data_IF_025496066052
#
_entry.id   IF_025496066052
#
_cell.length_a   1.000
_cell.length_b   1.000
_cell.length_c   1.000
_cell.angle_alpha   90.00
_cell.angle_beta   90.00
_cell.angle_gamma   90.00
#
_symmetry.space_group_name_H-M   'P 1'
#
loop_
_entity.id
_entity.type
_entity.pdbx_description
1 polymer ?
#
# COMPACT_ATOMS: atom_id res chain seq x y z
N UNK A 1 -1.56 17.86 19.60
CA UNK A 1 -2.24 17.15 18.78
C UNK A 1 -2.55 15.68 18.75
N UNK A 2 -4.14 15.85 18.58
CA UNK A 2 -5.00 14.07 18.84
C UNK A 2 -4.74 13.61 18.53
N UNK A 3 -4.54 12.20 19.58
CA UNK A 3 -4.60 10.63 19.15
C UNK A 3 -5.33 10.27 18.35
N UNK A 4 -5.19 9.45 17.31
CA UNK A 4 -7.17 8.51 16.64
C UNK A 4 -6.17 7.71 15.25
N UNK A 5 -5.81 6.79 15.10
CA UNK A 5 -6.46 5.64 15.04
C UNK A 5 -6.18 4.30 15.12
N UNK A 6 -6.12 3.19 16.30
CA UNK A 6 -5.94 1.84 16.30
C UNK A 6 -5.08 1.60 15.10
N UNK A 7 -3.96 0.84 15.69
CA UNK A 7 -3.23 -0.31 15.06
C UNK A 7 -3.08 -0.77 13.97
N UNK A 8 -3.87 -0.69 12.83
CA UNK A 8 -3.85 -0.78 11.43
C UNK A 8 -2.92 0.04 10.28
N UNK A 9 -1.84 -0.63 10.32
CA UNK A 9 -0.58 0.03 9.53
C UNK A 9 -0.94 0.20 7.90
N UNK A 10 -0.28 0.59 7.38
CA UNK A 10 -0.84 0.79 5.79
C UNK A 10 0.02 -0.34 4.71
N UNK A 11 -0.55 -0.64 3.47
CA UNK A 11 -0.20 -1.21 2.60
C UNK A 11 0.11 -0.99 1.24
N UNK A 12 1.08 -0.96 0.79
CA UNK A 12 1.26 -0.70 -0.65
C UNK A 12 0.38 -2.23 -1.56
N UNK A 13 -0.17 -1.58 -2.42
CA UNK A 13 -0.74 -3.17 -3.73
C UNK A 13 -0.03 -2.66 -4.48
N UNK A 14 0.48 -3.63 -5.19
CA UNK A 14 0.95 -3.61 -7.03
C UNK A 14 -0.50 -4.31 -7.53
N UNK A 15 -0.88 -3.13 -8.32
CA UNK A 15 -1.79 -3.64 -9.16
C UNK A 15 -1.43 -4.21 -10.69
N UNK A 16 -1.87 -5.76 -10.79
CA UNK A 16 -0.94 -5.97 -12.02
C UNK A 16 -2.34 -6.42 -13.16
N UNK A 17 -1.91 -6.98 -14.00
CA UNK A 17 -2.66 -7.28 -15.60
C UNK A 17 -3.55 -8.43 -14.70
N UNK A 18 -3.34 -9.57 -13.62
CA UNK A 18 -3.70 -10.71 -12.74
C UNK A 18 -4.30 -10.23 -11.35
N UNK A 19 -4.49 -9.03 -11.54
CA UNK A 19 -5.33 -8.93 -10.05
C UNK A 19 -3.73 -7.79 -9.05
N UNK A 20 -4.42 -7.73 -7.95
CA UNK A 20 -3.97 -6.87 -6.42
C UNK A 20 -2.39 -7.92 -5.83
N UNK A 21 -2.02 -7.74 -5.89
CA UNK A 21 -0.37 -7.93 -5.33
C UNK A 21 0.32 -7.13 -3.99
N UNK A 22 0.15 -7.68 -2.93
CA UNK A 22 0.78 -6.69 -1.67
C UNK A 22 2.25 -6.64 -1.85
N UNK A 23 3.14 -5.54 -2.02
CA UNK A 23 4.13 -5.49 -2.15
C UNK A 23 5.00 -5.16 -1.21
N UNK A 24 4.36 -4.22 0.23
CA UNK A 24 4.92 -3.40 1.35
C UNK A 24 3.90 -3.57 2.36
N UNK A 25 4.41 -3.60 3.69
CA UNK A 25 2.97 -2.90 4.73
C UNK A 25 4.24 -1.79 5.17
N UNK A 26 3.29 -1.17 5.85
CA UNK A 26 4.05 0.22 6.62
C UNK A 26 3.19 0.65 7.88
N UNK A 27 3.84 1.44 8.87
CA UNK A 27 3.19 1.41 10.10
C UNK A 27 2.16 3.03 9.72
N UNK A 28 3.34 3.72 9.20
CA UNK A 28 2.60 5.42 8.37
C UNK A 28 2.29 5.59 6.87
N UNK A 29 1.11 6.55 6.66
CA UNK A 29 0.55 6.51 5.47
C UNK A 29 1.83 7.31 4.70
N UNK A 30 2.43 7.96 5.52
CA UNK A 30 3.62 8.64 4.79
C UNK A 30 4.52 7.87 4.21
N UNK A 31 4.63 6.75 4.51
CA UNK A 31 5.87 5.43 4.46
C UNK A 31 5.19 4.89 3.98
N UNK A 32 3.83 4.25 3.46
CA UNK A 32 3.61 3.60 2.22
C UNK A 32 3.14 4.57 1.21
N UNK A 33 2.89 5.96 1.12
CA UNK A 33 2.97 6.99 -0.13
C UNK A 33 4.13 6.86 -0.83
N UNK A 34 5.03 7.07 0.04
CA UNK A 34 6.77 7.77 -0.52
C UNK A 34 7.16 6.24 -1.30
N UNK A 35 6.55 5.53 -0.69
CA UNK A 35 6.80 3.86 -1.16
C UNK A 35 6.54 3.17 -2.60
N UNK A 36 5.39 3.87 -2.52
CA UNK A 36 4.26 4.08 -4.03
C UNK A 36 4.73 4.73 -4.63
N UNK A 37 4.97 5.77 -4.54
CA UNK A 37 5.85 6.74 -5.54
C UNK A 37 6.99 6.50 -6.26
N UNK A 38 7.84 5.61 -5.04
CA UNK A 38 9.01 5.47 -5.64
C UNK A 38 8.88 4.06 -6.97
N UNK A 39 7.77 3.21 -6.63
CA UNK A 39 7.60 1.98 -6.91
C UNK A 39 6.58 2.16 -8.31
N UNK A 40 5.95 3.18 -8.39
CA UNK A 40 5.60 3.65 -9.53
C UNK A 40 6.45 4.27 -10.47
N UNK A 41 7.90 5.22 -10.46
CA UNK A 41 8.71 5.75 -10.60
C UNK A 41 9.34 4.61 -11.30
N UNK A 42 9.86 3.51 -10.39
CA UNK A 42 10.78 2.51 -11.16
C UNK A 42 10.02 1.59 -12.26
N UNK A 43 8.72 1.33 -11.67
CA UNK A 43 7.62 1.03 -12.81
C UNK A 43 7.05 1.38 -14.40
N UNK A 44 7.57 3.04 -14.11
CA UNK A 44 7.73 3.84 -15.67
C UNK A 44 8.96 3.70 -16.52
N UNK A 45 10.30 3.49 -15.39
CA UNK A 45 11.58 2.50 -16.36
C UNK A 45 11.54 1.51 -16.53
N UNK A 46 11.10 0.58 -16.01
CA UNK A 46 10.86 -1.31 -16.07
C UNK A 46 9.66 -1.58 -15.57
N UNK A 47 8.66 -1.91 -16.73
CA UNK A 47 7.49 -2.18 -16.51
C UNK A 47 7.39 -3.90 -16.07
N UNK A 48 7.68 -3.73 -14.91
CA UNK A 48 7.46 -5.79 -14.18
C UNK A 48 6.20 -6.15 -14.63
N UNK A 49 5.11 -5.94 -15.04
CA UNK A 49 3.63 -6.05 -15.40
C UNK A 49 2.74 -5.48 -14.23
N UNK A 50 3.38 -4.82 -13.23
CA UNK A 50 2.69 -3.78 -12.56
C UNK A 50 1.84 -2.37 -13.15
N UNK A 51 1.22 -2.26 -13.44
CA UNK A 51 0.23 -1.06 -13.43
C UNK A 51 0.03 -0.10 -13.06
N UNK A 52 -0.06 -0.27 -11.82
CA UNK A 52 0.00 0.87 -11.19
C UNK A 52 -0.10 0.48 -9.03
N UNK A 53 0.68 1.36 -8.36
CA UNK A 53 0.67 1.18 -6.91
C UNK A 53 -0.40 2.01 -6.16
N UNK A 54 -0.96 1.24 -4.94
CA UNK A 54 -2.14 1.36 -4.30
C UNK A 54 -1.70 1.81 -2.86
N UNK A 55 -1.68 2.72 -2.15
CA UNK A 55 -1.88 2.54 -0.68
C UNK A 55 -3.13 2.12 -0.20
N UNK A 56 -3.42 1.11 0.39
CA UNK A 56 -4.89 0.88 1.37
C UNK A 56 -4.18 0.59 2.80
N UNK A 57 -5.41 1.17 3.75
CA UNK A 57 -4.93 1.05 5.35
C UNK A 57 -5.45 -0.95 5.03
N UNK A 58 -4.55 -0.75 6.48
CA UNK A 58 -4.99 -2.56 6.90
C UNK A 58 -5.72 -2.54 7.68
N UNK A 59 -6.69 -2.72 7.33
CA UNK A 59 -8.04 -2.86 8.32
C UNK A 59 -7.20 -3.89 9.46
N UNK A 60 -7.53 -3.58 10.95
CA UNK A 60 -7.12 -4.52 11.62
C UNK A 60 -8.67 -4.78 11.86
N UNK A 61 -8.64 -6.72 11.43
CA UNK A 61 -10.00 -7.39 11.26
C UNK A 61 -10.29 -7.04 12.51
N UNK A 62 -11.70 -6.02 11.90
CA UNK A 62 -13.13 -6.11 12.91
C UNK A 62 -13.07 -7.49 12.95
N UNK A 63 -13.37 -8.23 14.36
CA UNK A 63 -14.16 -9.44 14.54
C UNK A 63 -15.66 -8.67 14.20
N UNK A 64 -16.71 -8.66 13.18
CA UNK A 64 -17.82 -9.07 13.14
C UNK A 64 -18.09 -10.48 13.54
N UNK A 65 -19.08 -10.42 14.08
CA UNK A 65 -19.58 -12.12 14.96
C UNK A 65 -19.69 -12.88 14.28
#
# INVERSE_FOLDING_TARGET
MPEGTESGGFKVVGVTLFGHIEVARYPTLEQAEWRAKQLAAEAERSPRGYVQYLVKPVEARKRRG
#
